data_IF_001250617190
#
_entry.id   IF_001250617190
#
_cell.length_a   1.000
_cell.length_b   1.000
_cell.length_c   1.000
_cell.angle_alpha   90.00
_cell.angle_beta   90.00
_cell.angle_gamma   90.00
#
_symmetry.space_group_name_H-M   'P 1'
#
loop_
_entity.id
_entity.type
_entity.pdbx_description
1 polymer ?
#
# COMPACT_ATOMS: atom_id res chain seq x y z
N UNK A 1 -15.56 -17.48 8.03
CA UNK A 1 -14.48 -16.65 7.85
C UNK A 1 -14.71 -15.63 7.17
N UNK A 2 -14.34 -14.92 7.18
CA UNK A 2 -14.54 -13.02 6.61
C UNK A 2 -13.66 -12.91 5.38
N UNK A 3 -14.15 -13.35 4.28
CA UNK A 3 -12.77 -13.45 2.86
C UNK A 3 -12.55 -11.96 2.86
N UNK A 4 -11.57 -11.65 2.49
CA UNK A 4 -11.32 -10.09 2.02
C UNK A 4 -10.44 -10.27 0.82
N UNK A 5 -11.04 -9.36 -0.28
CA UNK A 5 -10.02 -9.72 -1.45
C UNK A 5 -9.33 -9.12 -1.95
N UNK A 6 -9.28 -7.88 -1.19
CA UNK A 6 -8.11 -7.26 -1.43
C UNK A 6 -8.02 -6.41 0.39
N UNK A 7 -6.18 -6.11 0.44
CA UNK A 7 -5.71 -5.06 1.78
C UNK A 7 -4.74 -4.20 1.54
N UNK A 8 -5.31 -3.02 1.99
CA UNK A 8 -4.32 -1.88 1.81
C UNK A 8 -3.50 -1.62 2.70
N UNK A 9 -2.42 -1.72 2.64
CA UNK A 9 -1.19 -1.06 3.60
C UNK A 9 -0.80 0.38 3.51
N UNK A 10 -0.28 0.51 5.28
CA UNK A 10 0.36 2.00 4.67
C UNK A 10 1.72 2.03 4.22
N UNK A 11 2.71 2.39 3.92
CA UNK A 11 4.15 2.53 4.32
C UNK A 11 4.87 2.76 5.59
N UNK A 12 4.91 3.48 5.65
CA UNK A 12 5.64 4.42 6.89
C UNK A 12 4.87 3.89 8.00
N UNK A 13 5.84 3.43 9.28
CA UNK A 13 5.42 2.95 10.69
C UNK A 13 4.63 1.66 10.34
N UNK A 14 4.39 1.02 9.44
CA UNK A 14 3.55 -0.26 8.93
C UNK A 14 3.45 -1.18 8.42
N UNK A 15 4.80 -0.99 6.91
CA UNK A 15 5.87 -1.91 6.70
C UNK A 15 7.06 -1.56 6.39
N UNK A 16 7.37 -0.53 6.59
CA UNK A 16 9.14 0.01 6.89
C UNK A 16 9.27 0.93 7.95
N UNK A 17 9.91 1.10 8.68
CA UNK A 17 10.29 2.03 9.55
C UNK A 17 11.96 2.25 9.76
N UNK A 18 12.42 3.78 10.01
CA UNK A 18 13.98 3.88 9.87
C UNK A 18 14.42 3.10 8.29
N UNK A 19 13.92 3.25 7.24
CA UNK A 19 14.08 2.93 6.01
C UNK A 19 14.63 1.10 6.19
N UNK A 20 13.70 0.80 7.47
CA UNK A 20 14.00 -0.78 7.19
C UNK A 20 12.30 -1.52 7.18
N UNK A 21 12.58 -3.00 6.87
CA UNK A 21 11.36 -3.43 7.06
C UNK A 21 11.19 -3.69 8.57
N UNK A 22 9.45 -3.52 8.81
CA UNK A 22 9.52 -3.66 10.14
C UNK A 22 9.12 -5.31 10.46
N UNK A 23 9.64 -5.71 11.77
CA UNK A 23 10.15 -7.29 11.93
C UNK A 23 8.34 -8.09 11.25
N UNK A 24 8.66 -9.09 10.68
CA UNK A 24 7.71 -9.90 10.24
C UNK A 24 6.54 -8.83 8.84
N UNK A 25 6.91 -8.08 8.21
CA UNK A 25 6.28 -7.32 7.39
C UNK A 25 6.25 -8.57 6.62
N UNK A 26 7.39 -8.60 5.56
CA UNK A 26 7.67 -9.20 4.18
C UNK A 26 6.72 -10.95 4.48
N UNK A 27 7.00 -11.28 5.46
CA UNK A 27 6.52 -12.94 6.27
C UNK A 27 4.94 -12.46 6.11
N UNK A 28 4.28 -11.55 6.61
CA UNK A 28 2.99 -11.13 6.57
C UNK A 28 1.97 -10.99 4.77
N UNK A 29 2.97 -9.99 4.01
CA UNK A 29 2.58 -9.82 2.99
C UNK A 29 3.07 -11.53 2.24
N UNK A 30 4.21 -12.10 2.22
CA UNK A 30 4.07 -13.28 1.82
C UNK A 30 2.39 -14.34 1.55
N UNK A 31 2.36 -14.12 3.30
CA UNK A 31 1.54 -14.71 3.41
C UNK A 31 0.07 -14.64 2.79
N UNK A 32 -0.56 -13.19 2.87
CA UNK A 32 -1.43 -12.63 2.53
C UNK A 32 -1.20 -13.27 1.03
N UNK A 33 -0.47 -12.97 0.15
CA UNK A 33 -0.07 -13.10 -1.51
C UNK A 33 -0.36 -14.86 -1.62
N UNK A 34 0.08 -15.39 -0.75
CA UNK A 34 -0.33 -16.75 -0.97
C UNK A 34 -1.45 -17.62 -0.80
N UNK A 35 -2.11 -16.64 0.42
CA UNK A 35 -3.43 -16.97 0.34
C UNK A 35 -4.51 -16.61 -0.97
N UNK A 36 -4.00 -15.74 -2.49
CA UNK A 36 -4.91 -15.43 -2.96
C UNK A 36 -5.67 -13.97 -2.84
N UNK A 37 -5.21 -13.05 -1.71
CA UNK A 37 -5.62 -11.47 -1.01
C UNK A 37 -4.94 -10.57 -2.27
N UNK A 38 -5.40 -9.98 -2.80
CA UNK A 38 -4.81 -8.64 -3.87
C UNK A 38 -3.94 -7.54 -2.79
N UNK A 39 -3.05 -7.21 -2.56
CA UNK A 39 -1.91 -6.07 -2.22
C UNK A 39 -2.59 -4.89 -2.70
N UNK A 40 -2.68 -3.87 -1.87
CA UNK A 40 -2.36 -2.34 -2.36
C UNK A 40 -1.78 -1.36 -1.29
N UNK A 41 -1.39 -0.36 -2.01
CA UNK A 41 -0.94 1.04 -0.72
C UNK A 41 -1.38 1.87 -0.82
N UNK A 42 -1.67 2.35 0.58
CA UNK A 42 -2.38 4.01 0.57
C UNK A 42 -1.16 4.67 1.41
N UNK A 43 -0.31 6.01 0.98
CA UNK A 43 0.88 6.45 1.55
C UNK A 43 0.99 7.96 1.47
N UNK A 44 0.44 8.50 2.99
CA UNK A 44 1.15 9.85 2.36
C UNK A 44 2.64 10.52 2.32
N UNK A 45 2.78 10.81 1.06
CA UNK A 45 4.22 11.06 0.57
C UNK A 45 4.88 12.10 0.31
N UNK A 46 3.87 13.10 0.76
CA UNK A 46 4.66 14.37 0.72
C UNK A 46 4.45 14.69 -0.74
N UNK A 47 5.82 15.43 -1.18
CA UNK A 47 5.87 15.96 -2.69
C UNK A 47 7.15 14.67 -2.83
N UNK A 48 7.58 13.81 -2.20
CA UNK A 48 8.53 13.10 -3.04
C UNK A 48 7.98 12.47 -4.40
N UNK A 49 8.75 11.87 -5.17
CA UNK A 49 8.87 11.58 -6.56
C UNK A 49 8.33 10.08 -6.26
N UNK A 50 8.03 8.94 -6.60
CA UNK A 50 8.25 7.42 -6.23
C UNK A 50 9.72 7.29 -6.28
N UNK A 51 10.79 7.68 -7.59
CA UNK A 51 12.05 7.15 -7.50
C UNK A 51 12.50 7.99 -6.26
N UNK A 52 12.35 9.31 -5.62
CA UNK A 52 12.94 9.83 -4.50
C UNK A 52 12.27 9.02 -3.06
N UNK A 53 11.28 8.30 -3.21
CA UNK A 53 10.40 7.96 -1.98
C UNK A 53 11.70 6.33 -1.88
N UNK A 54 11.82 5.64 -3.01
CA UNK A 54 12.66 4.26 -3.37
C UNK A 54 13.85 4.61 -2.13
N UNK A 55 14.12 6.00 -2.48
CA UNK A 55 15.84 5.92 -1.71
C UNK A 55 15.78 5.72 -0.17
N UNK A 56 14.25 5.92 0.44
CA UNK A 56 14.09 5.78 2.06
C UNK A 56 13.67 4.18 2.10
N UNK A 57 13.57 3.39 0.92
CA UNK A 57 12.95 2.17 1.35
C UNK A 57 13.77 1.06 1.26
N UNK A 58 13.96 0.02 2.00
CA UNK A 58 14.99 -1.33 1.87
C UNK A 58 14.71 -1.16 0.67
N UNK A 59 16.26 -1.63 0.27
CA UNK A 59 16.84 -2.31 -1.46
C UNK A 59 16.07 -2.94 -1.96
N UNK A 60 15.25 -3.98 -1.44
CA UNK A 60 14.78 -5.10 -2.06
C UNK A 60 12.86 -4.58 -2.04
N UNK A 61 12.91 -3.48 -1.54
CA UNK A 61 11.33 -3.47 -1.50
C UNK A 61 11.06 -2.86 -3.05
N UNK A 62 9.87 -3.28 -3.54
CA UNK A 62 9.49 -3.15 -4.98
C UNK A 62 8.06 -2.72 -5.22
N UNK A 63 7.62 -1.74 -5.63
CA UNK A 63 6.24 -0.96 -5.98
C UNK A 63 4.94 -2.36 -6.61
N UNK A 64 6.08 -3.03 -7.41
CA UNK A 64 5.48 -3.90 -8.48
C UNK A 64 4.96 -5.37 -7.57
N UNK A 65 5.50 -5.58 -6.09
CA UNK A 65 5.06 -6.93 -5.32
C UNK A 65 3.42 -6.76 -5.02
N UNK A 66 3.06 -5.32 -4.93
CA UNK A 66 1.58 -4.89 -5.07
C UNK A 66 0.70 -5.01 -6.28
N UNK A 67 -0.66 -5.67 -6.16
CA UNK A 67 -1.48 -5.17 -7.25
C UNK A 67 -0.98 -3.67 -8.00
N UNK A 68 -1.19 -4.08 -9.80
CA UNK A 68 -1.52 -2.99 -10.63
C UNK A 68 -2.63 -2.26 -10.20
N UNK A 69 -2.10 -0.84 -10.63
CA UNK A 69 -3.19 0.09 -9.82
C UNK A 69 -3.94 0.53 -8.12
N UNK A 70 -3.26 -1.01 -7.37
CA UNK A 70 -3.43 -0.58 -6.17
C UNK A 70 -2.33 0.12 -5.52
N UNK A 71 -1.58 0.95 -5.92
CA UNK A 71 -0.72 1.63 -5.31
C UNK A 71 -0.93 2.97 -5.09
N UNK A 72 -1.01 3.31 -4.45
CA UNK A 72 -1.60 5.03 -4.41
C UNK A 72 -0.48 5.92 -3.11
N UNK A 73 0.07 6.61 -3.56
CA UNK A 73 0.71 7.68 -3.28
C UNK A 73 0.43 9.03 -3.40
N UNK A 74 -0.06 9.61 -1.99
CA UNK A 74 -0.60 11.12 -1.93
C UNK A 74 -0.29 12.05 -3.12
N UNK A 75 1.59 12.23 -3.18
CA UNK A 75 2.23 12.56 -3.92
C UNK A 75 2.28 12.75 -5.72
N UNK A 76 1.41 11.11 -6.21
CA UNK A 76 1.12 11.26 -7.40
C UNK A 76 -0.68 10.93 -7.73
N UNK A 77 -1.52 10.86 -6.31
CA UNK A 77 -2.84 10.93 -6.47
C UNK A 77 -3.41 12.36 -6.08
N UNK A 78 -2.37 13.51 -5.97
CA UNK A 78 -2.82 14.73 -5.16
C UNK A 78 -3.99 14.90 -3.93
N UNK A 79 -4.13 13.45 -3.26
CA UNK A 79 -4.80 13.64 -2.52
C UNK A 79 -4.10 13.09 -1.35
N UNK A 80 -4.01 13.13 -0.06
CA UNK A 80 -3.63 12.16 1.34
C UNK A 80 -4.95 12.02 2.05
N UNK A 81 -4.02 10.82 3.07
CA UNK A 81 -4.79 11.18 4.24
C UNK A 81 -4.71 11.89 5.55
N UNK A 82 -5.80 12.39 5.85
CA UNK A 82 -6.91 11.19 6.03
C UNK A 82 -8.34 11.71 5.61
N UNK A 83 -7.83 12.51 4.07
CA UNK A 83 -8.96 13.15 3.24
C UNK A 83 -9.34 11.60 2.49
N UNK A 84 -11.19 11.58 2.73
CA UNK A 84 -11.79 10.40 2.84
C UNK A 84 -11.50 10.18 0.81
N UNK A 85 -11.28 10.91 -0.10
CA UNK A 85 -10.95 11.08 -1.28
C UNK A 85 -9.96 9.72 -1.74
N UNK A 86 -8.80 9.62 -0.97
CA UNK A 86 -7.78 8.95 -1.38
C UNK A 86 -8.43 7.44 -0.93
N UNK A 87 -9.43 6.79 0.31
CA UNK A 87 -10.06 5.68 0.25
C UNK A 87 -10.82 5.44 -0.73
N UNK A 88 -11.94 6.43 -1.06
CA UNK A 88 -12.76 5.84 -1.76
C UNK A 88 -12.27 5.77 -3.60
N UNK A 89 -10.52 6.39 -4.19
CA UNK A 89 -10.10 6.08 -5.13
C UNK A 89 -9.56 4.68 -5.05
N UNK A 90 -8.99 4.13 -4.03
CA UNK A 90 -8.70 3.04 -3.77
C UNK A 90 -9.56 1.88 -3.55
N UNK A 91 -10.75 1.96 -3.39
CA UNK A 91 -11.93 1.20 -3.33
C UNK A 91 -12.34 1.03 -4.59
N UNK A 92 -12.20 2.66 -5.33
CA UNK A 92 -12.86 2.26 -6.78
C UNK A 92 -11.81 1.84 -7.70
N UNK A 93 -10.57 1.75 -7.73
CA UNK A 93 -9.56 0.95 -8.16
C UNK A 93 -9.61 -1.00 -7.88
N UNK A 94 -9.88 -1.16 -6.92
CA UNK A 94 -9.93 -2.85 -6.49
C UNK A 94 -10.95 -2.59 -6.99
N UNK A 95 -12.23 -1.96 -7.60
CA UNK A 95 -13.53 -2.73 -8.02
C UNK A 95 -14.32 -3.66 -7.06
N UNK A 96 -14.24 -3.15 -5.94
CA UNK A 96 -14.52 -3.83 -4.28
C UNK A 96 -15.73 -2.51 -3.58
N UNK A 97 -16.87 -3.53 -3.21
CA UNK A 97 -17.73 -2.55 -2.29
C UNK A 97 -16.89 -2.00 -1.34
N UNK A 98 -17.62 -1.31 0.01
CA UNK A 98 -16.79 -0.61 0.71
C UNK A 98 -17.70 -1.34 2.39
N UNK A 99 -18.32 -1.77 1.88
CA UNK A 99 -19.67 -2.43 2.52
C UNK A 99 -20.23 -4.27 2.65
N UNK A 100 -19.37 -4.48 2.11
CA UNK A 100 -19.24 -6.39 2.17
C UNK A 100 -18.18 -7.11 2.68
#
# INVERSE_FOLDING_TARGET
>A
MRSFETIFFDIGDTLVSQGNWVRGATDILDALKSSGVRLGLISNTGNLSRDQLQNHLPGDFRFDSFDDGLVLLSSEVGIEKPHLGIFLLAIQRAGISPWR
#
